data_IF_621044658920
#
_entry.id   IF_621044658920
#
_cell.length_a   1.000
_cell.length_b   1.000
_cell.length_c   1.000
_cell.angle_alpha   90.00
_cell.angle_beta   90.00
_cell.angle_gamma   90.00
#
_symmetry.space_group_name_H-M   'P 1'
#
loop_
_entity.id
_entity.type
_entity.pdbx_description
1 polymer ?
#
# COMPACT_ATOMS: atom_id res chain seq x y z
N UNK A 1 4.32 7.54 -17.65
CA UNK A 1 5.15 7.68 -16.32
C UNK A 1 4.18 8.25 -15.46
N UNK A 2 4.02 7.19 -14.50
CA UNK A 2 3.40 7.53 -12.96
C UNK A 2 4.14 8.53 -12.34
N UNK A 3 3.47 9.69 -11.85
CA UNK A 3 3.85 10.87 -10.73
C UNK A 3 4.16 9.65 -9.50
N UNK A 4 5.10 9.99 -8.33
CA UNK A 4 5.05 8.98 -7.21
C UNK A 4 4.78 10.13 -6.22
N UNK A 5 4.41 10.07 -5.46
CA UNK A 5 3.51 11.02 -4.36
C UNK A 5 4.12 10.79 -3.41
N UNK A 6 5.43 11.22 -2.36
CA UNK A 6 5.77 10.41 -1.18
C UNK A 6 4.83 11.46 0.11
N UNK A 7 3.85 10.63 0.30
CA UNK A 7 2.90 11.27 1.17
C UNK A 7 3.42 11.15 2.35
N UNK A 8 3.92 12.42 3.39
CA UNK A 8 3.99 12.37 5.03
C UNK A 8 3.18 12.53 5.72
N UNK A 9 2.63 11.99 6.44
CA UNK A 9 1.71 12.19 7.90
C UNK A 9 1.47 13.56 8.93
N UNK A 10 1.33 14.19 8.08
CA UNK A 10 1.45 15.51 9.46
C UNK A 10 0.31 15.97 10.22
N UNK A 11 -0.80 14.47 10.28
CA UNK A 11 -2.09 14.88 11.51
C UNK A 11 -2.97 14.89 10.34
N UNK A 12 -4.32 14.60 10.92
CA UNK A 12 -5.36 14.22 9.80
C UNK A 12 -6.17 15.54 9.08
N UNK A 13 -6.95 15.09 8.00
CA UNK A 13 -7.42 16.41 7.18
C UNK A 13 -6.43 17.42 6.62
N UNK A 14 -6.12 16.74 6.03
CA UNK A 14 -4.63 17.72 5.15
C UNK A 14 -3.79 16.42 4.13
N UNK A 15 -3.09 17.22 3.47
CA UNK A 15 -2.24 16.54 3.02
C UNK A 15 -1.17 15.80 3.87
N UNK A 16 -0.96 14.53 3.44
CA UNK A 16 -0.49 13.53 4.11
C UNK A 16 -1.56 12.65 4.76
N UNK A 17 -2.78 12.66 4.82
CA UNK A 17 -3.57 11.75 5.66
C UNK A 17 -4.05 11.01 4.62
N UNK A 18 -4.26 9.92 3.82
CA UNK A 18 -4.52 9.43 3.09
C UNK A 18 -6.21 9.53 3.05
N UNK A 19 -6.95 9.39 4.14
CA UNK A 19 -8.37 9.63 4.37
C UNK A 19 -8.80 11.37 3.58
N UNK A 20 -8.18 11.93 3.66
CA UNK A 20 -8.64 13.21 3.24
C UNK A 20 -8.30 13.23 1.78
N UNK A 21 -6.93 12.66 1.69
CA UNK A 21 -5.97 13.13 0.49
C UNK A 21 -7.40 12.23 -0.98
N UNK A 22 -7.60 10.87 -0.56
CA UNK A 22 -8.32 10.02 -1.56
C UNK A 22 -9.74 10.90 -2.06
N UNK A 23 -10.07 11.86 -1.05
CA UNK A 23 -11.42 12.21 -1.53
C UNK A 23 -10.92 13.53 -2.09
N UNK A 24 -10.17 14.09 -2.38
CA UNK A 24 -9.39 15.55 -2.81
C UNK A 24 -9.77 15.36 -4.72
N UNK A 25 -9.96 16.66 -5.05
CA UNK A 25 -10.25 16.51 -6.66
C UNK A 25 -9.71 16.23 -7.56
N UNK A 26 -8.22 16.63 -7.14
CA UNK A 26 -6.57 16.42 -7.49
C UNK A 26 -5.70 15.43 -7.28
N UNK A 27 -6.43 14.29 -6.80
CA UNK A 27 -6.00 13.23 -6.52
C UNK A 27 -7.18 11.98 -7.33
N UNK A 28 -7.87 12.44 -8.10
CA UNK A 28 -8.54 11.76 -8.75
C UNK A 28 -8.03 11.02 -9.69
N UNK A 29 -6.88 10.60 -10.64
CA UNK A 29 -6.21 9.95 -10.86
C UNK A 29 -5.07 9.35 -9.94
N UNK A 30 -5.26 9.31 -8.47
CA UNK A 30 -4.01 8.81 -7.73
C UNK A 30 -4.48 7.08 -7.15
N UNK A 31 -3.24 6.39 -7.39
CA UNK A 31 -3.49 5.10 -7.05
C UNK A 31 -2.97 5.34 -5.69
N UNK A 32 -3.90 5.01 -4.47
CA UNK A 32 -3.19 5.38 -3.43
C UNK A 32 -2.46 3.27 -2.66
N UNK A 33 -1.54 3.64 -2.29
CA UNK A 33 -0.82 2.12 -1.81
C UNK A 33 -0.80 2.46 -0.10
N UNK A 34 -1.66 1.69 0.66
CA UNK A 34 -1.41 1.45 1.70
C UNK A 34 -0.85 0.14 2.39
N UNK A 35 -0.38 0.15 3.48
CA UNK A 35 0.04 -0.57 4.43
C UNK A 35 -0.65 -1.37 5.03
N UNK A 36 -1.08 -2.93 4.57
CA UNK A 36 -1.89 -3.65 4.81
C UNK A 36 -0.96 -4.71 5.69
N UNK A 37 -2.17 -5.72 6.77
CA UNK A 37 -1.82 -6.80 6.70
C UNK A 37 -1.95 -8.03 5.86
N UNK A 38 -1.46 -8.99 6.05
CA UNK A 38 -0.94 -9.81 4.97
C UNK A 38 -2.61 -11.00 4.38
N UNK A 39 -3.06 -11.18 5.68
CA UNK A 39 -4.47 -11.57 6.15
C UNK A 39 -5.73 -11.06 4.67
N UNK A 40 -5.70 -9.46 5.42
CA UNK A 40 -6.73 -8.88 4.67
C UNK A 40 -6.16 -8.74 3.48
N UNK A 41 -5.46 -8.50 2.68
CA UNK A 41 -4.38 -8.68 1.69
C UNK A 41 -4.82 -9.88 0.54
N UNK A 42 -4.57 -10.79 1.24
CA UNK A 42 -5.03 -12.74 0.51
C UNK A 42 -6.92 -12.43 0.57
N UNK A 43 -7.26 -12.36 1.67
CA UNK A 43 -8.84 -11.87 1.52
C UNK A 43 -9.12 -11.34 0.57
N UNK A 44 -8.86 -10.04 0.25
CA UNK A 44 -8.92 -9.33 -1.10
C UNK A 44 -9.04 -9.68 -2.08
N UNK A 45 -7.61 -10.64 -2.60
CA UNK A 45 -6.40 -10.75 -3.94
C UNK A 45 -7.37 -12.29 -3.54
N UNK A 46 -7.55 -13.00 -2.91
CA UNK A 46 -8.39 -14.47 -3.59
C UNK A 46 -10.07 -13.93 -4.01
N UNK A 47 -9.99 -13.02 -3.88
CA UNK A 47 -11.66 -12.33 -4.70
C UNK A 47 -12.80 -13.51 -3.33
N UNK A 48 -13.04 -13.26 -2.19
CA UNK A 48 -13.80 -13.76 -1.16
C UNK A 48 -14.71 -12.76 -1.25
N UNK A 49 -15.34 -13.24 0.10
CA UNK A 49 -16.02 -11.73 0.52
C UNK A 49 -15.24 -11.06 1.47
N UNK A 50 -14.25 -10.72 1.32
CA UNK A 50 -13.47 -9.72 1.99
C UNK A 50 -14.04 -7.95 1.92
N UNK A 51 -14.29 -7.25 3.02
CA UNK A 51 -15.54 -6.16 3.22
C UNK A 51 -14.71 -5.44 3.05
N UNK A 52 -13.81 -5.24 3.00
CA UNK A 52 -12.53 -3.93 2.47
C UNK A 52 -12.79 -3.04 3.92
N UNK A 53 -13.10 -4.41 5.11
CA UNK A 53 -13.23 -3.17 6.20
C UNK A 53 -12.16 -2.26 6.28
N UNK A 54 -12.46 -1.10 6.62
CA UNK A 54 -11.35 -0.03 7.11
C UNK A 54 -10.47 -0.24 8.38
N UNK A 55 -9.23 -0.02 7.88
CA UNK A 55 -7.83 -0.44 9.55
C UNK A 55 -7.99 0.91 9.96
N UNK A 56 -6.70 0.49 10.40
CA UNK A 56 -5.56 1.78 11.14
C UNK A 56 -4.73 2.23 10.60
N UNK A 57 -5.02 3.94 10.70
CA UNK A 57 -3.55 4.81 10.24
C UNK A 57 -4.22 4.77 8.24
N UNK A 58 -2.83 4.87 7.70
CA UNK A 58 -3.35 4.63 6.26
C UNK A 58 -4.34 3.72 5.97
N UNK A 59 -4.45 2.55 6.55
CA UNK A 59 -5.35 0.99 6.52
C UNK A 59 -7.10 1.83 6.06
N UNK A 60 -6.95 2.87 6.67
CA UNK A 60 -8.37 3.38 6.80
C UNK A 60 -8.87 3.63 5.22
N UNK A 61 -8.68 3.99 4.59
CA UNK A 61 -8.57 3.83 2.85
C UNK A 61 -9.04 2.54 2.52
N UNK A 62 -8.87 1.22 3.06
CA UNK A 62 -9.19 -0.07 2.38
C UNK A 62 -10.10 -0.49 2.15
N UNK A 63 -11.26 0.51 2.25
CA UNK A 63 -12.76 0.98 1.51
C UNK A 63 -13.07 0.79 -0.14
N UNK A 64 -12.14 2.01 -0.05
CA UNK A 64 -11.57 2.58 -1.54
C UNK A 64 -11.51 1.30 -2.39
N UNK A 65 -10.62 -0.01 -2.00
CA UNK A 65 -10.49 -0.96 -2.90
C UNK A 65 -11.18 -1.45 -3.33
N UNK A 66 -13.00 -1.94 -2.47
CA UNK A 66 -13.61 -2.45 -2.94
C UNK A 66 -14.67 -1.98 -4.21
N UNK A 67 -14.34 -0.41 -4.24
CA UNK A 67 -14.99 0.16 -5.32
C UNK A 67 -15.07 -0.20 -6.69
N UNK A 68 -16.63 -0.11 -7.67
CA UNK A 68 -16.04 -0.65 -9.22
C UNK A 68 -14.98 0.27 -9.85
N UNK A 69 -14.36 1.03 -9.32
CA UNK A 69 -12.86 1.71 -9.64
C UNK A 69 -12.17 1.31 -8.37
N UNK A 70 -11.00 0.86 -8.41
CA UNK A 70 -10.46 0.84 -7.02
C UNK A 70 -9.56 2.11 -6.95
N UNK A 71 -9.48 3.02 -6.25
CA UNK A 71 -8.31 4.02 -6.12
C UNK A 71 -7.56 3.59 -5.08
N UNK A 72 -7.74 2.91 -4.53
CA UNK A 72 -7.06 2.48 -3.14
C UNK A 72 -6.07 0.57 -3.27
N UNK A 73 -5.31 0.93 -2.86
CA UNK A 73 -4.60 -1.14 -2.87
C UNK A 73 -3.56 -1.10 -1.93
N UNK A 74 -3.42 -2.63 -1.18
CA UNK A 74 -2.82 -2.96 0.33
C UNK A 74 -1.60 -3.15 -0.35
N UNK A 75 -0.56 -3.02 0.55
CA UNK A 75 0.76 -3.56 0.31
C UNK A 75 0.89 -4.77 1.75
N UNK A 76 1.39 -5.43 1.81
CA UNK A 76 1.19 -6.26 3.05
C UNK A 76 2.79 -5.70 3.61
N UNK A 77 2.74 -5.52 4.83
CA UNK A 77 4.15 -5.21 5.73
C UNK A 77 4.11 -5.39 6.40
N UNK A 78 3.19 -6.74 7.60
CA UNK A 78 3.51 -7.76 8.18
C UNK A 78 2.16 -8.52 8.66
N UNK A 79 2.53 -9.62 9.30
CA UNK A 79 0.91 -10.30 9.52
C UNK A 79 1.04 -10.60 11.15
N UNK A 80 -0.23 -10.74 11.83
CA UNK A 80 -0.41 -11.45 13.15
C UNK A 80 -0.36 -12.76 13.06
N UNK A 81 -0.13 -13.55 12.32
CA UNK A 81 -0.14 -15.23 12.31
C UNK A 81 1.19 -14.71 12.61
N UNK A 82 1.55 -16.46 13.55
CA UNK A 82 2.40 -17.03 14.74
C UNK A 82 4.01 -17.10 13.79
N UNK A 83 4.83 -16.44 14.04
CA UNK A 83 6.17 -16.88 13.22
C UNK A 83 7.15 -15.30 13.05
N UNK A 84 8.06 -15.53 12.54
CA UNK A 84 9.06 -14.74 12.74
C UNK A 84 8.57 -13.15 12.05
N UNK A 85 7.86 -13.43 11.88
CA UNK A 85 6.63 -11.98 10.82
C UNK A 85 5.65 -11.52 11.58
N UNK A 86 5.43 -11.91 12.49
CA UNK A 86 4.63 -11.11 14.16
C UNK A 86 4.79 -10.04 14.12
N UNK A 87 3.12 -9.16 14.09
CA UNK A 87 3.68 -7.51 13.70
C UNK A 87 4.67 -7.01 12.78
N UNK A 88 4.82 -7.47 12.14
CA UNK A 88 5.75 -6.95 10.42
C UNK A 88 7.04 -7.76 10.23
N UNK A 89 7.07 -7.66 8.88
CA UNK A 89 8.16 -8.53 8.09
C UNK A 89 9.45 -8.07 8.64
N UNK A 90 9.98 -8.92 8.95
CA UNK A 90 11.40 -9.09 10.08
C UNK A 90 12.53 -9.11 8.98
N UNK A 91 12.49 -9.72 7.99
CA UNK A 91 13.52 -9.83 6.47
C UNK A 91 12.51 -10.19 5.11
N UNK A 92 13.51 -10.29 4.39
CA UNK A 92 13.17 -10.83 2.89
C UNK A 92 13.16 -12.05 2.82
N UNK A 93 12.38 -12.99 3.10
CA UNK A 93 12.65 -14.51 2.91
C UNK A 93 11.67 -14.41 1.96
N UNK A 94 11.84 -15.88 1.35
CA UNK A 94 10.71 -16.40 0.45
C UNK A 94 9.34 -16.58 0.17
N UNK A 95 9.05 -15.81 1.68
CA UNK A 95 7.58 -15.87 1.91
C UNK A 95 7.33 -14.38 1.77
N UNK A 96 7.92 -13.40 2.12
CA UNK A 96 7.84 -11.97 2.39
C UNK A 96 7.87 -11.60 1.17
N UNK A 97 9.03 -12.58 -0.05
CA UNK A 97 9.12 -11.98 -1.57
C UNK A 97 8.10 -12.31 -2.39
N UNK A 98 7.11 -13.90 -2.22
CA UNK A 98 6.10 -13.85 -2.65
C UNK A 98 4.89 -13.21 -2.54
N UNK A 99 4.79 -12.96 -1.51
CA UNK A 99 3.53 -11.80 -0.62
C UNK A 99 3.50 -10.37 -1.81
N UNK A 100 5.19 -9.96 -1.90
CA UNK A 100 5.09 -8.54 -2.31
C UNK A 100 5.23 -8.79 -3.91
N UNK A 101 5.37 -9.74 -3.96
CA UNK A 101 5.48 -10.01 -5.93
C UNK A 101 4.07 -10.15 -6.23
N UNK A 102 3.27 -10.79 -5.33
CA UNK A 102 1.60 -11.03 -5.30
C UNK A 102 1.01 -9.48 -5.23
N UNK A 103 1.58 -8.80 -4.57
CA UNK A 103 1.00 -6.96 -4.16
C UNK A 103 1.25 -6.52 -5.13
N UNK A 104 2.73 -5.73 -5.84
CA UNK A 104 2.92 -5.51 -7.05
C UNK A 104 2.80 -6.42 -8.66
N UNK A 105 2.00 -7.68 -8.71
CA UNK A 105 1.08 -8.10 -9.98
C UNK A 105 0.22 -7.13 -9.19
N UNK A 106 -0.51 -7.36 -8.37
CA UNK A 106 -1.78 -6.01 -8.63
C UNK A 106 -2.12 -4.67 -8.61
N UNK A 107 -0.95 -4.43 -8.19
CA UNK A 107 -0.28 -2.75 -8.46
C UNK A 107 -0.35 -2.41 -9.96
N UNK A 108 0.47 -3.48 -10.60
CA UNK A 108 0.82 -3.30 -12.06
C UNK A 108 -0.52 -3.62 -13.46
N UNK A 109 -1.51 -4.76 -12.23
CA UNK A 109 -2.71 -4.53 -13.09
C UNK A 109 -3.68 -3.63 -13.09
N UNK A 110 -3.38 -2.71 -11.75
CA UNK A 110 -4.54 -1.48 -11.78
C UNK A 110 -3.80 -0.33 -12.50
N UNK A 111 -2.36 -0.39 -12.71
CA UNK A 111 -1.78 0.61 -13.29
C UNK A 111 -1.92 0.63 -15.07
N UNK A 112 -1.95 -0.71 -15.56
CA UNK A 112 -2.11 -1.40 -16.65
C UNK A 112 -3.87 -0.90 -17.34
N UNK A 113 -4.66 -0.57 -16.91
CA UNK A 113 -5.85 0.19 -16.64
C UNK A 113 -5.39 1.54 -17.32
N UNK A 114 -4.78 2.26 -17.16
CA UNK A 114 -4.18 3.41 -18.26
C UNK A 114 -5.04 4.59 -16.93
N UNK A 115 -5.90 4.37 -16.28
CA UNK A 115 -6.66 4.98 -15.32
C UNK A 115 -5.74 6.16 -14.44
N UNK A 116 -4.56 5.55 -14.14
CA UNK A 116 -4.09 6.26 -12.99
C UNK A 116 -2.71 6.99 -13.49
N UNK A 117 -2.65 8.51 -13.01
CA UNK A 117 -1.43 9.32 -13.35
C UNK A 117 -0.62 9.08 -12.64
N UNK A 118 -1.01 9.26 -11.19
CA UNK A 118 -0.25 8.62 -10.45
C UNK A 118 -0.12 8.20 -9.08
N UNK A 119 0.84 7.79 -8.43
CA UNK A 119 0.96 6.39 -7.44
C UNK A 119 1.21 7.65 -5.67
N UNK A 120 0.42 7.04 -4.63
CA UNK A 120 0.87 8.03 -3.38
C UNK A 120 0.92 6.56 -2.29
N UNK A 121 2.15 6.65 -1.47
CA UNK A 121 2.26 5.42 -0.70
C UNK A 121 2.62 6.78 0.66
N UNK A 122 2.57 5.87 1.78
CA UNK A 122 2.86 6.56 2.81
C UNK A 122 4.49 6.53 3.17
N UNK A 123 4.93 8.00 2.70
CA UNK A 123 6.34 8.39 3.32
C UNK A 123 7.26 8.49 5.12
N UNK A 124 7.77 8.83 4.76
CA UNK A 124 8.81 8.73 6.25
C UNK A 124 10.26 9.30 5.86
N UNK A 125 10.63 10.27 6.07
CA UNK A 125 12.25 10.44 5.43
C UNK A 125 13.50 9.80 6.35
N UNK A 126 13.61 9.14 7.19
CA UNK A 126 14.22 7.99 7.58
C UNK A 126 13.91 7.27 7.57
N UNK A 127 12.73 6.07 7.61
CA UNK A 127 12.66 4.65 7.16
C UNK A 127 12.42 4.82 5.76
N UNK A 128 11.89 5.71 5.00
CA UNK A 128 11.47 5.65 3.31
C UNK A 128 9.67 5.10 3.22
N UNK A 129 9.80 4.11 4.03
CA UNK A 129 8.06 3.97 3.77
C UNK A 129 7.22 4.25 5.41
N UNK A 130 6.47 5.49 5.26
CA UNK A 130 5.76 5.59 6.89
C UNK A 130 5.00 4.16 7.01
N UNK A 131 4.91 4.27 8.55
CA UNK A 131 4.51 3.08 8.99
C UNK A 131 4.29 3.14 11.04
N UNK A 132 3.28 2.71 11.87
CA UNK A 132 3.50 2.68 13.17
C UNK A 132 2.75 1.43 13.70
N UNK A 133 1.59 0.57 12.82
CA UNK A 133 1.21 -0.25 13.57
C UNK A 133 2.27 -1.48 13.38
N UNK A 134 2.96 -2.33 12.29
CA UNK A 134 3.87 -3.24 11.65
C UNK A 134 4.89 -2.43 11.62
N UNK A 135 6.23 -3.11 12.61
CA UNK A 135 7.51 -3.02 12.86
C UNK A 135 8.52 -3.89 11.77
N UNK A 136 8.15 -3.19 10.58
CA UNK A 136 8.30 -4.00 9.33
C UNK A 136 10.11 -3.25 9.51
N UNK A 137 10.66 -4.14 8.88
CA UNK A 137 12.35 -4.34 9.21
C UNK A 137 12.68 -3.50 7.50
N UNK A 138 13.73 -2.54 8.01
CA UNK A 138 14.33 -1.91 6.94
C UNK A 138 14.48 -1.84 5.72
N UNK A 139 15.45 -3.28 5.59
CA UNK A 139 15.29 -4.21 4.21
C UNK A 139 13.61 -4.18 3.48
N UNK A 140 13.14 -4.70 4.24
CA UNK A 140 12.01 -4.51 3.55
C UNK A 140 11.01 -3.41 3.20
N UNK A 141 11.22 -2.26 3.84
CA UNK A 141 11.25 -1.30 3.87
C UNK A 141 11.35 -0.78 2.45
N UNK A 142 12.98 -0.58 2.06
CA UNK A 142 13.81 -0.15 0.74
C UNK A 142 13.42 -1.06 -0.11
N UNK A 143 12.60 -2.55 -0.19
CA UNK A 143 12.74 -2.93 -0.89
C UNK A 143 11.34 -2.78 -1.70
N UNK A 144 10.23 -2.52 -0.72
CA UNK A 144 8.99 -1.97 -1.19
C UNK A 144 9.00 -0.53 -1.85
N UNK A 145 9.64 0.35 -1.37
CA UNK A 145 9.72 1.61 -1.92
C UNK A 145 10.60 1.55 -3.18
N UNK A 146 11.83 0.42 -3.10
CA UNK A 146 12.14 0.83 -4.53
C UNK A 146 11.16 -0.54 -6.05
N UNK A 147 10.79 -0.98 -5.45
CA UNK A 147 9.81 -1.75 -6.58
C UNK A 147 8.81 -0.51 -6.79
N UNK A 148 7.78 0.11 -5.89
CA UNK A 148 7.48 1.49 -6.44
C UNK A 148 7.78 2.54 -7.62
N UNK A 149 8.75 2.49 -7.01
CA UNK A 149 9.49 3.24 -8.15
C UNK A 149 9.53 2.67 -9.50
N UNK A 150 10.37 1.34 -9.29
CA UNK A 150 10.44 1.06 -10.40
C UNK A 150 9.23 0.35 -11.25
N UNK A 151 8.31 0.18 -10.64
CA UNK A 151 7.07 0.13 -11.38
C UNK A 151 6.14 1.35 -11.70
N UNK A 152 6.47 2.40 -10.76
CA UNK A 152 5.99 4.04 -11.65
C UNK A 152 6.39 4.48 -12.72
N UNK A 153 8.22 3.87 -13.09
CA UNK A 153 8.38 4.38 -14.22
C UNK A 153 8.52 3.20 -15.39
N UNK A 154 7.83 2.06 -15.31
CA UNK A 154 7.55 1.41 -16.41
C UNK A 154 6.08 1.59 -16.95
N UNK A 155 5.22 2.29 -16.36
CA UNK A 155 4.02 3.10 -16.66
C UNK A 155 3.89 4.56 -16.75
#
# INVERSE_FOLDING_TARGET
>A
MITVIKSEFHGPGKEGDFSWMIEQPHHQGTLFIFNDNEREFYRHFKGGSHRCGAGGGNAAIRTYQCQPQPHAIGIPTGTYDAGIHYEGYSCLDDHVMKVLADAFQQIESLLATGSFTSLAFSWNDETKLGGYIFKTAQPVRNYIVEQIFLTAEKF
#
